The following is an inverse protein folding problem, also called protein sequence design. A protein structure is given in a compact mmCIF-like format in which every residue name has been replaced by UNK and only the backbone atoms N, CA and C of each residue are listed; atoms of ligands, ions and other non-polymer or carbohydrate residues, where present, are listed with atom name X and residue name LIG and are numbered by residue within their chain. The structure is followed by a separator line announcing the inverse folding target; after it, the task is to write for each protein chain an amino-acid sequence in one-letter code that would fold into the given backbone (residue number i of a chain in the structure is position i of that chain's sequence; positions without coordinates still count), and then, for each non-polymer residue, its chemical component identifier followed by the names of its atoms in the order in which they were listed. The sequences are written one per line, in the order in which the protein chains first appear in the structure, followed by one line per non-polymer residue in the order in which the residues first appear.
data_IF_594046959611
#
_entry.id   IF_594046959611
#
_cell.length_a   1.000
_cell.length_b   1.000
_cell.length_c   1.000
_cell.angle_alpha   90.00
_cell.angle_beta   90.00
_cell.angle_gamma   90.00
#
_symmetry.space_group_name_H-M   'P 1'
#
loop_
_entity.id
_entity.type
_entity.pdbx_description
1 polymer ?
#
# COMPACT_ATOMS: atom_id res chain seq x y z
N UNK A 1 -3.28 -0.45 -13.32
CA UNK A 1 -3.45 0.15 -12.17
C UNK A 1 -2.34 -0.58 -10.84
N UNK A 2 -2.19 -1.71 -10.87
CA UNK A 2 -1.28 -2.14 -10.08
C UNK A 2 0.36 -1.40 -9.81
N UNK A 3 0.82 -1.23 -11.20
CA UNK A 3 1.97 -0.80 -11.29
C UNK A 3 1.62 1.12 -11.10
N UNK A 4 0.25 2.10 -11.82
CA UNK A 4 0.32 3.13 -11.34
C UNK A 4 0.68 3.28 -9.62
N UNK A 5 -0.11 2.41 -8.82
CA UNK A 5 0.24 2.29 -7.17
C UNK A 5 1.15 2.10 -6.58
N UNK A 6 2.02 1.02 -7.44
CA UNK A 6 3.04 0.86 -7.10
C UNK A 6 4.51 2.12 -7.32
N UNK A 7 4.16 2.30 -8.75
CA UNK A 7 5.21 4.26 -8.76
C UNK A 7 4.80 5.23 -7.78
N UNK A 8 3.50 5.01 -7.10
CA UNK A 8 3.08 6.05 -6.49
C UNK A 8 3.62 6.27 -4.87
N UNK A 9 3.68 4.75 -4.29
CA UNK A 9 4.10 4.39 -3.07
C UNK A 9 5.72 4.81 -3.02
N UNK A 10 6.19 4.53 -4.17
CA UNK A 10 8.03 4.70 -4.54
C UNK A 10 8.16 5.68 -4.63
N UNK A 11 7.61 6.88 -5.28
CA UNK A 11 7.87 8.55 -5.57
C UNK A 11 7.73 9.12 -4.09
N UNK A 12 6.67 8.66 -3.12
CA UNK A 12 6.28 9.08 -1.97
C UNK A 12 7.21 8.74 -1.11
N UNK A 13 8.50 7.96 -1.39
CA UNK A 13 9.41 7.22 -0.30
C UNK A 13 9.29 6.34 0.51
N UNK A 14 7.84 5.28 0.35
CA UNK A 14 7.74 4.14 0.64
C UNK A 14 8.03 2.79 0.19
N UNK A 15 8.42 2.00 0.51
CA UNK A 15 9.67 0.77 0.76
C UNK A 15 8.99 -0.07 0.34
N UNK A 16 9.17 -0.97 -1.15
CA UNK A 16 8.42 -2.17 -1.35
C UNK A 16 9.03 -3.02 -0.45
N UNK A 17 8.52 -4.45 0.22
CA UNK A 17 8.77 -5.26 0.80
C UNK A 17 9.37 -6.61 -0.01
N UNK A 18 8.95 -6.40 -1.82
CA UNK A 18 9.68 -7.31 -2.68
C UNK A 18 8.79 -6.59 -4.09
N UNK A 19 9.44 -6.64 -4.96
CA UNK A 19 8.62 -6.19 -6.31
C UNK A 19 8.05 -7.47 -6.97
N UNK A 20 6.40 -7.11 -6.70
CA UNK A 20 5.51 -7.93 -6.99
C UNK A 20 5.01 -7.90 -8.37
N UNK A 21 5.20 -8.43 -9.47
CA UNK A 21 4.69 -8.25 -11.11
C UNK A 21 3.57 -8.67 -11.50
N UNK A 22 2.67 -8.25 -10.12
CA UNK A 22 0.84 -8.81 -9.58
C UNK A 22 -0.05 -7.73 -9.80
N UNK A 23 -1.10 -7.86 -9.62
CA UNK A 23 -2.43 -7.21 -9.03
C UNK A 23 -2.29 -6.90 -7.34
N UNK A 24 -0.80 -7.63 -6.64
CA UNK A 24 -1.00 -7.07 -5.61
C UNK A 24 0.37 -6.74 -5.50
N UNK A 25 0.16 -5.88 -4.62
CA UNK A 25 1.32 -4.81 -3.93
C UNK A 25 1.81 -4.69 -2.56
N UNK A 26 3.21 -4.86 -2.19
CA UNK A 26 3.37 -5.01 -0.91
C UNK A 26 4.48 -3.98 -0.40
N UNK A 27 4.09 -3.22 0.42
CA UNK A 27 4.88 -2.25 1.39
C UNK A 27 5.29 -2.18 2.56
N UNK A 28 6.39 -1.81 3.09
CA UNK A 28 6.60 -1.45 4.42
C UNK A 28 6.47 -0.05 5.32
N UNK A 29 5.33 -0.15 5.86
CA UNK A 29 4.60 0.42 6.77
C UNK A 29 5.17 0.91 7.93
N UNK A 30 5.17 1.97 8.58
CA UNK A 30 4.97 2.03 10.03
C UNK A 30 3.64 1.77 11.11
N UNK A 31 3.54 1.29 12.32
CA UNK A 31 2.57 0.80 13.02
C UNK A 31 1.55 1.81 13.11
N UNK A 32 1.83 3.00 13.23
CA UNK A 32 1.22 4.24 13.27
C UNK A 32 0.24 4.59 12.22
N UNK A 33 0.71 4.58 10.61
CA UNK A 33 0.70 4.96 9.27
C UNK A 33 -0.45 3.88 9.06
N UNK A 34 -0.32 2.14 9.82
CA UNK A 34 -1.25 1.04 9.53
C UNK A 34 -3.07 2.08 9.82
N UNK A 35 -2.25 1.73 11.58
CA UNK A 35 -3.86 2.54 12.43
C UNK A 35 -4.41 3.67 11.79
N UNK A 36 -3.75 4.62 11.01
CA UNK A 36 -4.30 5.73 10.20
C UNK A 36 -4.86 5.51 8.95
N UNK A 37 -4.55 4.93 7.94
CA UNK A 37 -5.14 4.34 6.96
C UNK A 37 -6.25 3.14 6.97
N UNK A 38 -6.11 2.23 8.03
CA UNK A 38 -7.17 1.23 8.17
C UNK A 38 -8.55 1.86 8.42
N UNK A 39 -8.40 2.91 9.05
CA UNK A 39 -9.82 4.05 9.11
C UNK A 39 -10.28 4.52 8.13
N UNK A 40 -9.87 4.68 6.73
CA UNK A 40 -9.71 5.11 5.01
C UNK A 40 -10.01 3.86 3.93
N UNK A 41 -9.00 3.02 4.49
CA UNK A 41 -8.95 2.15 3.60
C UNK A 41 -9.07 0.35 3.89
N UNK A 42 -8.98 -0.14 2.65
CA UNK A 42 -9.02 -1.69 3.23
C UNK A 42 -7.98 -2.11 2.63
N UNK A 43 -6.99 -2.79 3.29
CA UNK A 43 -5.55 -3.72 2.74
C UNK A 43 -5.82 -4.35 3.99
N UNK A 44 -4.58 -5.69 3.86
CA UNK A 44 -4.19 -6.63 4.47
C UNK A 44 -3.05 -6.11 5.04
N UNK A 45 -2.79 -6.75 6.52
CA UNK A 45 -1.67 -6.32 7.64
C UNK A 45 -1.10 -7.67 7.26
N UNK A 46 0.26 -7.89 6.71
CA UNK A 46 0.46 -9.38 6.78
C UNK A 46 1.59 -9.78 7.97
N UNK A 47 2.82 -9.80 7.73
CA UNK A 47 3.35 -9.84 8.79
C UNK A 47 4.54 -8.59 9.71
N UNK A 48 4.96 -9.06 10.42
CA UNK A 48 6.11 -8.08 11.22
C UNK A 48 7.22 -7.81 10.59
N UNK A 49 7.53 -6.48 10.09
CA UNK A 49 8.90 -6.00 9.44
C UNK A 49 10.48 -5.96 10.48
N UNK A 50 9.58 -5.35 11.21
CA UNK A 50 10.59 -4.96 12.86
C UNK A 50 9.33 -4.59 13.53
N UNK A 51 9.66 -4.27 15.03
CA UNK A 51 9.12 -3.58 15.99
C UNK A 51 8.17 -2.41 16.34
N UNK A 52 8.41 -1.40 14.95
CA UNK A 52 7.81 -0.56 14.29
C UNK A 52 7.02 -0.27 12.71
N UNK A 53 7.24 -1.38 12.43
CA UNK A 53 6.83 -1.86 11.06
C UNK A 53 6.28 -3.12 10.68
N UNK A 54 5.21 -3.41 9.91
CA UNK A 54 4.42 -4.08 9.11
C UNK A 54 4.56 -4.12 7.69
N UNK A 55 4.51 -5.05 6.67
CA UNK A 55 4.57 -5.31 5.69
C UNK A 55 2.93 -5.72 5.41
N UNK A 56 1.99 -4.43 4.79
CA UNK A 56 0.76 -4.23 4.28
C UNK A 56 0.47 -4.72 2.58
N UNK A 57 -0.27 -5.26 2.68
CA UNK A 57 -0.71 -5.91 0.90
C UNK A 57 -1.96 -4.87 0.67
N UNK A 58 -1.69 -4.55 -0.74
CA UNK A 58 -2.62 -3.96 -0.95
C UNK A 58 -2.93 -4.78 -2.46
N UNK A 59 -4.48 -4.74 -3.46
CA UNK A 59 -4.66 -5.63 -4.32
C UNK A 59 -5.51 -4.75 -4.88
N UNK A 60 -5.52 -4.58 -6.21
CA UNK A 60 -6.29 -3.42 -7.20
C UNK A 60 -6.91 -4.54 -8.11
N UNK A 61 -8.31 -4.57 -8.65
CA UNK A 61 -8.71 -5.30 -9.46
C UNK A 61 -9.82 -4.69 -10.68
N UNK A 62 -10.69 -5.26 -11.71
CA UNK A 62 -10.85 -4.50 -12.35
C UNK A 62 -11.74 -3.46 -12.15
N UNK A 63 -12.26 -3.18 -10.84
CA UNK A 63 -13.33 -2.47 -10.05
C UNK A 63 -12.52 -0.96 -9.70
N UNK A 64 -11.30 -1.09 -9.47
CA UNK A 64 -10.27 -0.03 -8.71
C UNK A 64 -10.01 0.93 -10.21
N UNK A 65 -10.51 2.26 -9.95
CA UNK A 65 -10.63 3.37 -10.54
C UNK A 65 -9.19 4.07 -10.12
N UNK A 66 -9.12 5.42 -11.52
CA UNK A 66 -7.77 6.00 -11.01
C UNK A 66 -8.28 6.98 -10.08
N UNK A 67 -9.30 7.05 -9.55
CA UNK A 67 -9.92 8.38 -8.77
C UNK A 67 -9.32 7.58 -7.24
N UNK A 68 -9.93 6.34 -7.22
CA UNK A 68 -9.49 5.62 -5.84
C UNK A 68 -8.30 4.78 -5.44
N UNK A 69 -7.37 5.18 -6.71
CA UNK A 69 -5.95 5.59 -6.31
C UNK A 69 -5.32 6.72 -6.21
N UNK A 70 -5.63 7.51 -6.71
CA UNK A 70 -5.74 9.01 -6.19
C UNK A 70 -5.67 9.34 -4.82
N UNK A 71 -7.38 9.14 -4.57
CA UNK A 71 -7.28 9.11 -2.80
C UNK A 71 -6.45 8.26 -1.93
N UNK A 72 -6.48 7.27 -2.14
CA UNK A 72 -5.55 6.67 -1.89
C UNK A 72 -3.99 7.33 -1.81
N UNK A 73 -2.91 7.38 -2.71
CA UNK A 73 -1.80 8.28 -2.80
C UNK A 73 -1.84 9.96 -2.24
N UNK A 74 -3.06 10.47 -1.84
CA UNK A 74 -3.50 11.43 -1.20
C UNK A 74 -3.18 11.23 0.60
N UNK A 75 -3.58 9.86 1.04
CA UNK A 75 -3.67 9.43 2.54
C UNK A 75 -1.69 9.43 2.61
N UNK A 76 -1.36 8.67 2.12
CA UNK A 76 -0.09 8.25 2.10
C UNK A 76 1.28 9.27 2.00
#
# INVERSE_FOLDING_TARGET
MANKMKDGFINKGYRLYFDSPTNQQFFILSNEKIAELERKVKFAVWEKDDDQHRVVRFATSWATTEENLNKLLELI
#
